data_IF_961047316211
#
_entry.id   IF_961047316211
#
_cell.length_a   1.000
_cell.length_b   1.000
_cell.length_c   1.000
_cell.angle_alpha   90.00
_cell.angle_beta   90.00
_cell.angle_gamma   90.00
#
_symmetry.space_group_name_H-M   'P 1'
#
loop_
_entity.id
_entity.type
_entity.pdbx_description
1 polymer ?
#
# COMPACT_ATOMS: atom_id res chain seq x y z
N UNK A 1 -8.72 -21.05 -8.21
CA UNK A 1 -7.92 -19.63 -8.49
C UNK A 1 -9.32 -18.51 -8.07
N UNK A 2 -8.89 -17.96 -7.44
CA UNK A 2 -7.95 -17.35 -6.42
C UNK A 2 -8.49 -16.13 -5.76
N UNK A 3 -8.71 -16.00 -4.49
CA UNK A 3 -9.51 -14.96 -3.80
C UNK A 3 -8.65 -14.14 -3.52
N UNK A 4 -6.85 -13.98 -4.22
CA UNK A 4 -5.86 -12.94 -3.86
C UNK A 4 -5.39 -12.69 -5.09
N UNK A 5 -6.09 -12.99 -6.27
CA UNK A 5 -5.08 -12.72 -7.65
C UNK A 5 -6.08 -11.26 -7.93
N UNK A 6 -7.68 -10.96 -7.37
CA UNK A 6 -7.90 -9.44 -7.38
C UNK A 6 -7.64 -8.58 -6.81
N UNK A 7 -6.94 -8.80 -5.29
CA UNK A 7 -6.47 -7.66 -4.83
C UNK A 7 -4.93 -7.23 -5.43
N UNK A 8 -4.42 -8.49 -5.61
CA UNK A 8 -2.95 -8.35 -6.31
C UNK A 8 -3.08 -7.51 -7.82
N UNK A 9 -4.02 -7.87 -8.78
CA UNK A 9 -4.03 -7.19 -9.62
C UNK A 9 -4.76 -5.46 -9.96
N UNK A 10 -5.04 -5.40 -8.49
CA UNK A 10 -5.74 -4.17 -8.12
C UNK A 10 -4.81 -3.31 -7.99
N UNK A 11 -3.87 -3.95 -6.95
CA UNK A 11 -3.14 -3.20 -6.38
C UNK A 11 -1.76 -3.28 -7.69
N UNK A 12 -1.49 -3.77 -8.29
CA UNK A 12 -0.50 -3.46 -9.19
C UNK A 12 -1.29 -2.16 -10.66
N UNK A 13 -2.25 -2.23 -10.84
CA UNK A 13 -3.04 -1.52 -11.82
C UNK A 13 -3.04 -0.25 -10.88
N UNK A 14 -2.97 0.07 -9.98
CA UNK A 14 -3.02 1.23 -9.18
C UNK A 14 -1.91 1.58 -8.91
N UNK A 15 -0.94 0.92 -8.93
CA UNK A 15 0.57 1.32 -8.76
C UNK A 15 1.23 1.50 -10.01
N UNK A 16 1.50 0.41 -11.24
CA UNK A 16 1.80 0.40 -12.75
C UNK A 16 1.49 1.25 -13.63
N UNK A 17 -0.04 1.47 -13.65
CA UNK A 17 -1.01 1.75 -14.93
C UNK A 17 -0.97 3.17 -14.92
N UNK A 18 -0.78 3.33 -16.14
CA UNK A 18 -0.51 4.70 -16.47
C UNK A 18 -1.65 5.50 -16.46
N UNK A 19 -2.78 5.33 -15.83
CA UNK A 19 -4.17 5.98 -15.39
C UNK A 19 -4.31 5.43 -14.20
N UNK A 20 -3.36 5.02 -13.37
CA UNK A 20 -3.57 4.04 -11.67
C UNK A 20 -3.49 5.22 -11.14
N UNK A 21 -3.60 5.33 -10.01
CA UNK A 21 -3.60 6.17 -8.57
C UNK A 21 -2.06 6.64 -8.35
N UNK A 22 -1.19 5.91 -8.51
CA UNK A 22 0.49 6.49 -8.48
C UNK A 22 0.92 7.83 -9.81
N UNK A 23 0.10 7.13 -10.52
CA UNK A 23 0.68 7.86 -12.22
C UNK A 23 -0.57 9.07 -11.99
N UNK A 24 -1.61 8.95 -11.14
CA UNK A 24 -2.06 10.34 -10.89
C UNK A 24 -1.85 11.21 -10.08
N UNK A 25 -1.14 10.98 -9.09
CA UNK A 25 -0.57 11.68 -8.00
C UNK A 25 1.31 12.26 -8.12
N UNK A 26 1.34 11.14 -9.30
CA UNK A 26 2.72 11.59 -10.24
C UNK A 26 2.21 13.29 -11.22
N UNK A 27 0.98 13.00 -11.61
CA UNK A 27 0.92 14.38 -12.25
C UNK A 27 0.50 15.35 -11.24
N UNK A 28 0.47 15.61 -9.98
CA UNK A 28 -0.59 16.29 -9.23
C UNK A 28 -1.93 16.27 -8.68
N UNK A 29 -2.29 15.26 -9.24
CA UNK A 29 -3.55 15.02 -8.89
C UNK A 29 -4.11 13.84 -8.03
N UNK A 30 -4.91 14.36 -6.81
CA UNK A 30 -5.31 13.34 -5.56
C UNK A 30 -6.94 12.65 -6.19
N UNK A 31 -6.37 11.37 -6.53
CA UNK A 31 -8.06 10.88 -7.09
C UNK A 31 -8.62 9.90 -5.60
N UNK A 32 -9.42 10.49 -5.04
CA UNK A 32 -9.97 9.66 -4.14
C UNK A 32 -10.71 8.26 -4.32
N UNK A 33 -11.04 8.24 -5.56
CA UNK A 33 -11.90 7.21 -5.85
C UNK A 33 -10.43 5.62 -6.10
N UNK A 34 -9.12 6.60 -6.78
CA UNK A 34 -8.14 5.75 -7.05
C UNK A 34 -7.25 5.10 -5.94
N UNK A 35 -7.59 6.47 -4.66
CA UNK A 35 -7.04 6.08 -3.34
C UNK A 35 -8.11 4.70 -3.09
N UNK A 36 -9.27 4.97 -2.51
CA UNK A 36 -9.99 4.12 -1.79
C UNK A 36 -10.17 2.92 -2.52
N UNK A 37 -10.07 2.47 -3.85
CA UNK A 37 -9.54 1.24 -5.05
C UNK A 37 -8.34 0.67 -4.43
N UNK A 38 -7.73 1.45 -4.38
CA UNK A 38 -6.01 0.73 -3.77
C UNK A 38 -6.04 0.54 -2.37
N UNK A 39 -6.88 1.52 -1.19
CA UNK A 39 -6.91 0.88 0.38
C UNK A 39 -7.77 -0.38 0.31
N UNK A 40 -8.64 -0.52 -0.47
CA UNK A 40 -9.03 -1.67 -0.08
C UNK A 40 -8.78 -2.69 -0.57
N UNK A 41 -8.24 -2.91 -2.08
CA UNK A 41 -7.51 -3.78 -2.86
C UNK A 41 -6.08 -4.12 -1.15
N UNK A 42 -5.40 -3.12 -0.77
CA UNK A 42 -4.12 -3.49 0.13
C UNK A 42 -4.94 -4.21 1.79
N UNK A 43 -6.46 -3.62 2.33
CA UNK A 43 -7.10 -4.12 3.77
C UNK A 43 -7.39 -5.87 3.08
N UNK A 44 -8.12 -6.02 1.62
CA UNK A 44 -7.75 -7.62 0.93
C UNK A 44 -6.96 -8.14 1.01
N UNK A 45 -6.08 -7.88 0.50
CA UNK A 45 -4.54 -8.26 0.53
C UNK A 45 -3.81 -8.99 1.83
N UNK A 46 -3.98 -8.20 2.68
CA UNK A 46 -3.35 -8.03 4.16
C UNK A 46 -4.14 -9.11 4.96
N UNK A 47 -5.79 -9.46 4.33
CA UNK A 47 -6.32 -10.21 5.40
C UNK A 47 -5.92 -12.03 5.01
N UNK A 48 -5.15 -12.06 3.63
CA UNK A 48 -5.36 -13.21 2.78
C UNK A 48 -4.06 -13.51 2.59
N UNK A 49 -3.16 -12.83 3.19
CA UNK A 49 -0.89 -13.02 2.93
C UNK A 49 -1.06 -13.79 4.43
N UNK A 50 -1.78 -14.21 5.25
CA UNK A 50 -1.64 -14.63 6.76
C UNK A 50 -2.08 -16.12 6.37
N UNK A 51 -2.90 -16.53 4.89
CA UNK A 51 -3.22 -17.71 4.59
C UNK A 51 -2.06 -18.46 3.50
N UNK A 52 -1.45 -17.60 3.16
CA UNK A 52 -0.46 -17.89 1.87
C UNK A 52 1.25 -18.03 1.84
N UNK A 53 1.97 -19.22 1.88
CA UNK A 53 3.46 -19.03 2.14
C UNK A 53 3.92 -17.84 0.73
N UNK A 54 3.26 -17.78 -0.07
CA UNK A 54 3.62 -16.81 -1.19
C UNK A 54 3.23 -15.01 -1.28
N UNK A 55 4.16 -14.40 -0.21
CA UNK A 55 3.99 -12.96 -0.47
C UNK A 55 4.83 -12.89 -1.69
N UNK A 56 3.94 -12.21 -2.61
CA UNK A 56 4.38 -12.22 -4.18
C UNK A 56 5.38 -11.04 -3.85
N UNK A 57 6.53 -11.28 -3.97
CA UNK A 57 7.86 -10.33 -3.98
C UNK A 57 7.40 -9.05 -4.58
N UNK A 58 6.23 -9.02 -6.13
CA UNK A 58 6.39 -7.87 -6.84
C UNK A 58 5.44 -6.89 -6.38
N UNK A 59 4.01 -7.34 -5.46
CA UNK A 59 3.64 -6.58 -4.75
C UNK A 59 3.97 -5.94 -3.56
N UNK A 60 5.01 -6.10 -2.66
CA UNK A 60 5.95 -5.80 -2.09
C UNK A 60 6.88 -4.56 -2.35
N UNK A 61 7.08 -4.86 -3.83
CA UNK A 61 8.03 -3.56 -4.58
C UNK A 61 7.03 -2.64 -5.26
N UNK A 62 5.41 -2.27 -5.22
CA UNK A 62 4.69 -1.89 -5.65
C UNK A 62 4.50 -1.04 -4.40
N UNK A 63 4.52 -2.02 -3.13
CA UNK A 63 4.40 -0.93 -1.92
C UNK A 63 5.24 0.09 -1.59
N UNK A 64 6.61 -0.44 -1.67
CA UNK A 64 7.09 0.14 -1.76
C UNK A 64 7.56 1.60 -2.34
N UNK A 65 7.35 1.20 -3.86
CA UNK A 65 7.56 2.33 -4.56
C UNK A 65 6.09 3.47 -4.16
N UNK A 66 4.77 3.36 -3.91
CA UNK A 66 3.86 3.83 -3.44
C UNK A 66 4.37 4.67 -2.52
N UNK A 67 5.04 4.00 -1.47
CA UNK A 67 5.59 5.33 -0.16
C UNK A 67 6.20 5.95 -0.44
N UNK A 68 7.19 5.81 -1.30
CA UNK A 68 8.89 6.64 -1.62
C UNK A 68 7.92 7.57 -2.61
N UNK A 69 6.59 7.56 -3.02
CA UNK A 69 5.81 9.06 -3.86
C UNK A 69 4.73 9.74 -2.82
N UNK A 70 4.27 8.72 -2.11
CA UNK A 70 3.44 9.55 -1.03
C UNK A 70 4.40 10.33 -0.16
N UNK A 71 5.75 9.83 -0.30
CA UNK A 71 6.60 11.17 0.49
C UNK A 71 7.15 12.22 -0.46
N UNK A 72 6.80 11.73 -1.45
CA UNK A 72 7.57 12.86 -2.54
C UNK A 72 6.21 13.75 -2.73
N UNK A 73 4.83 13.17 -2.52
CA UNK A 73 3.71 14.05 -2.64
C UNK A 73 3.30 14.82 -1.60
N UNK A 74 3.65 14.52 -0.53
CA UNK A 74 3.62 15.25 1.26
C UNK A 74 4.78 16.68 0.69
N UNK A 75 5.51 16.80 -0.02
CA UNK A 75 6.46 17.94 0.13
C UNK A 75 6.30 19.17 -1.47
N UNK A 76 5.14 18.30 -1.73
CA UNK A 76 4.23 19.60 -3.33
C UNK A 76 2.79 19.81 -2.62
N UNK A 77 2.16 18.74 -1.80
CA UNK A 77 0.91 18.94 -1.22
C UNK A 77 0.30 19.46 0.21
N UNK A 78 1.62 19.76 0.55
CA UNK A 78 1.87 21.13 1.94
C UNK A 78 0.78 22.22 2.46
N UNK A 79 0.03 22.76 1.60
CA UNK A 79 -0.96 23.52 1.07
C UNK A 79 -2.23 22.87 0.75
N UNK A 80 -2.59 21.99 0.29
CA UNK A 80 -3.79 21.82 -0.15
C UNK A 80 -4.26 20.86 1.10
N UNK A 81 -5.87 21.21 0.78
CA UNK A 81 -6.87 19.84 1.83
C UNK A 81 -6.77 18.53 1.67
N UNK A 82 -5.92 18.56 0.14
CA UNK A 82 -5.19 16.49 0.43
C UNK A 82 -4.25 16.10 1.44
N UNK A 83 -3.54 17.23 1.56
CA UNK A 83 -2.02 17.20 2.45
C UNK A 83 -2.54 15.86 3.89
N UNK A 84 -3.62 16.23 4.54
CA UNK A 84 -3.86 14.61 5.31
C UNK A 84 -4.78 13.51 5.05
N UNK A 85 -4.95 13.68 3.58
CA UNK A 85 -5.22 12.43 2.83
C UNK A 85 -3.64 11.77 2.44
N UNK A 86 -3.15 12.45 1.87
CA UNK A 86 -1.75 11.87 1.45
C UNK A 86 -0.72 11.26 2.79
N UNK A 87 -1.03 12.38 3.89
CA UNK A 87 -0.47 11.44 5.13
C UNK A 87 -0.86 10.12 5.50
N UNK A 88 -2.85 10.12 5.92
CA UNK A 88 -3.38 8.62 5.94
C UNK A 88 -2.79 7.62 4.71
N UNK A 89 -2.92 7.99 3.94
CA UNK A 89 -2.58 7.14 2.78
C UNK A 89 -1.30 6.53 2.90
N UNK A 90 -0.31 7.34 3.21
CA UNK A 90 1.30 6.59 3.17
C UNK A 90 1.16 6.06 4.63
N UNK A 91 0.47 6.51 5.99
CA UNK A 91 0.36 5.37 6.86
C UNK A 91 0.12 3.99 6.76
N UNK A 92 -0.98 3.98 6.34
CA UNK A 92 -1.68 2.61 5.84
C UNK A 92 -0.40 1.99 5.04
N UNK A 93 -0.05 2.64 3.92
CA UNK A 93 0.67 2.28 3.07
C UNK A 93 2.31 1.44 3.49
N UNK A 94 2.29 2.12 4.99
CA UNK A 94 3.83 1.99 5.47
C UNK A 94 3.21 0.70 6.33
N UNK A 95 2.46 0.86 7.29
CA UNK A 95 1.80 -0.14 8.30
C UNK A 95 1.63 -1.54 7.58
N UNK A 96 1.25 -1.75 6.13
CA UNK A 96 0.85 -2.92 5.24
C UNK A 96 2.09 -3.46 4.69
N UNK A 97 3.03 -2.44 4.51
CA UNK A 97 4.63 -2.85 4.30
C UNK A 97 5.07 -3.91 5.11
N UNK A 98 5.01 -3.32 6.32
CA UNK A 98 5.71 -3.54 8.03
C UNK A 98 4.92 -5.12 7.98
N UNK A 99 3.25 -5.11 7.67
CA UNK A 99 2.81 -6.36 7.87
C UNK A 99 3.46 -7.20 7.11
N UNK A 100 3.60 -6.69 5.90
CA UNK A 100 3.79 -7.88 4.86
C UNK A 100 5.33 -8.37 4.67
N UNK A 101 6.07 -7.20 5.29
CA UNK A 101 7.86 -7.52 5.52
C UNK A 101 8.10 -8.22 6.77
N UNK A 102 7.41 -8.29 7.84
CA UNK A 102 7.45 -8.65 9.29
C UNK A 102 6.81 -9.81 9.48
N UNK A 103 7.04 -11.29 8.88
CA UNK A 103 6.40 -12.69 9.56
C UNK A 103 5.97 -12.53 10.87
N UNK A 104 4.96 -13.03 10.88
CA UNK A 104 4.14 -13.05 12.47
C UNK A 104 5.17 -13.97 13.63
N UNK A 105 6.11 -14.64 13.23
CA UNK A 105 6.75 -15.39 14.18
C UNK A 105 8.29 -14.55 14.65
N UNK A 106 8.34 -12.89 13.94
CA UNK A 106 9.29 -12.04 14.72
C UNK A 106 8.71 -11.05 15.60
N UNK A 107 7.42 -11.00 15.60
CA UNK A 107 6.63 -10.31 16.85
C UNK A 107 6.36 -11.30 17.56
N UNK A 108 6.65 -11.98 17.89
CA UNK A 108 6.87 -13.23 19.15
C UNK A 108 7.80 -13.24 20.06
N UNK A 109 9.27 -13.22 19.34
CA UNK A 109 10.12 -13.03 19.90
C UNK A 109 10.50 -11.73 20.80
N UNK A 110 9.63 -11.21 20.51
CA UNK A 110 9.72 -9.39 21.81
C UNK A 110 8.76 -9.87 23.32
N UNK A 111 7.51 -11.30 23.02
CA UNK A 111 6.85 -11.42 24.30
C UNK A 111 7.62 -12.27 25.13
N UNK A 112 8.61 -13.36 24.21
CA UNK A 112 9.32 -14.03 25.30
C UNK A 112 10.81 -13.09 25.86
N UNK A 113 11.14 -12.02 26.05
CA UNK A 113 12.09 -11.37 26.08
C UNK A 113 11.58 -10.77 27.69
N UNK A 114 10.35 -10.66 27.87
CA UNK A 114 9.94 -9.77 29.51
C UNK A 114 9.88 -11.49 30.30
#
# INVERSE_FOLDING_TARGET
MQAIDYPIATIRYECEDMYGFLSTLRAGVFSEERYRNLLQALQTYRAAIHNNDMIDRIVAMDLYYLDIEFSGALQYFVTQSNYYHIVDAQLECSELIIAILTPEWLLVEEHNKQ
#
